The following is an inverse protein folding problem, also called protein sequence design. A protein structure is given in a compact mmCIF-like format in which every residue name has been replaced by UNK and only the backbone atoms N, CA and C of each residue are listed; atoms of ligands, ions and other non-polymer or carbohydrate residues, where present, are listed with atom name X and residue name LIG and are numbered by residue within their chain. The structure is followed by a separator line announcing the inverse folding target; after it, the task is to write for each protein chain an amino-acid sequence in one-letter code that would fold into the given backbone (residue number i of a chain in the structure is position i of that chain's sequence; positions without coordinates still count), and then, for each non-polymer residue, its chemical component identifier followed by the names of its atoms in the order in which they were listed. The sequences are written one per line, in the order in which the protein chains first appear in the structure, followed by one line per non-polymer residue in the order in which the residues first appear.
data_IF_086421848103
#
_entry.id   IF_086421848103
#
_cell.length_a   1.000
_cell.length_b   1.000
_cell.length_c   1.000
_cell.angle_alpha   90.00
_cell.angle_beta   90.00
_cell.angle_gamma   90.00
#
_symmetry.space_group_name_H-M   'P 1'
#
loop_
_entity.id
_entity.type
_entity.pdbx_description
1 polymer ?
#
# COMPACT_ATOMS: atom_id res chain seq x y z
N UNK A 1 -28.22 -19.80 36.67
CA UNK A 1 -26.98 -21.02 36.54
C UNK A 1 -27.23 -22.03 35.54
N UNK A 2 -28.28 -22.67 35.29
CA UNK A 2 -28.96 -23.10 34.10
C UNK A 2 -28.53 -22.76 32.23
N UNK A 3 -29.17 -20.99 32.71
CA UNK A 3 -28.78 -19.98 31.31
C UNK A 3 -27.04 -20.25 31.04
N UNK A 4 -26.29 -19.88 32.52
CA UNK A 4 -24.85 -19.50 31.45
C UNK A 4 -23.92 -20.73 31.55
N UNK A 5 -24.77 -22.23 31.65
CA UNK A 5 -24.01 -23.20 30.65
C UNK A 5 -24.40 -23.53 30.01
N UNK A 6 -25.62 -23.02 29.17
CA UNK A 6 -26.08 -23.15 27.92
C UNK A 6 -25.53 -21.96 27.26
N UNK A 7 -25.18 -21.24 27.89
CA UNK A 7 -24.80 -19.97 27.44
C UNK A 7 -23.07 -20.53 26.81
N UNK A 8 -22.40 -20.78 28.26
CA UNK A 8 -20.93 -21.49 27.74
C UNK A 8 -21.52 -22.62 27.06
N UNK A 9 -21.82 -23.27 26.52
CA UNK A 9 -22.13 -24.80 25.89
C UNK A 9 -21.98 -24.17 23.96
N UNK A 10 -22.83 -23.30 24.04
CA UNK A 10 -23.21 -22.60 22.52
C UNK A 10 -21.52 -21.61 22.42
N UNK A 11 -21.22 -20.77 23.50
CA UNK A 11 -19.72 -20.38 23.34
C UNK A 11 -18.32 -21.58 22.46
N UNK A 12 -18.24 -22.54 23.18
CA UNK A 12 -17.72 -23.96 22.97
C UNK A 12 -18.12 -24.17 21.80
N UNK A 13 -19.53 -24.68 21.11
CA UNK A 13 -19.61 -25.12 19.96
C UNK A 13 -19.10 -24.30 18.62
N UNK A 14 -19.62 -22.71 19.08
CA UNK A 14 -19.26 -21.71 18.05
C UNK A 14 -17.75 -21.31 17.81
N UNK A 15 -16.46 -21.97 18.48
CA UNK A 15 -15.13 -21.67 18.75
C UNK A 15 -14.75 -22.12 17.93
N UNK A 16 -13.65 -21.93 17.70
CA UNK A 16 -12.59 -22.46 15.98
C UNK A 16 -11.48 -22.81 17.29
N UNK A 17 -11.35 -23.87 18.36
CA UNK A 17 -10.91 -24.32 18.95
C UNK A 17 -10.85 -25.84 18.34
N UNK A 18 -9.50 -26.46 18.30
CA UNK A 18 -9.17 -28.21 18.05
C UNK A 18 -10.26 -28.65 18.39
N UNK A 19 -10.85 -29.50 17.41
CA UNK A 19 -11.98 -30.34 17.39
C UNK A 19 -11.71 -31.29 18.41
N UNK A 20 -10.50 -32.09 18.94
CA UNK A 20 -10.48 -32.79 20.10
C UNK A 20 -10.69 -32.05 21.76
N UNK A 21 -10.40 -30.61 21.45
CA UNK A 21 -10.30 -29.63 22.77
C UNK A 21 -11.94 -29.33 23.19
N UNK A 22 -12.80 -29.10 21.69
CA UNK A 22 -13.97 -28.48 21.70
C UNK A 22 -14.38 -29.74 22.28
N UNK A 23 -14.20 -31.12 22.03
CA UNK A 23 -15.15 -32.52 22.22
C UNK A 23 -14.90 -32.42 23.80
N UNK A 24 -13.55 -32.24 24.20
CA UNK A 24 -13.26 -32.44 25.93
C UNK A 24 -14.28 -31.50 26.54
N UNK A 25 -13.46 -30.14 26.24
CA UNK A 25 -14.87 -29.34 27.45
C UNK A 25 -16.60 -29.77 27.20
N UNK A 26 -16.72 -29.68 26.25
CA UNK A 26 -18.19 -30.40 25.83
C UNK A 26 -18.59 -31.61 26.85
N UNK A 27 -17.59 -32.37 26.55
CA UNK A 27 -17.91 -33.66 28.19
C UNK A 27 -17.85 -33.45 29.33
N UNK A 28 -16.64 -32.39 29.62
CA UNK A 28 -16.76 -31.94 31.01
C UNK A 28 -17.89 -31.14 31.30
N UNK A 29 -18.13 -29.98 30.55
CA UNK A 29 -19.45 -29.58 30.75
C UNK A 29 -20.86 -30.37 31.12
N UNK A 30 -20.73 -31.34 29.98
CA UNK A 30 -22.00 -32.11 30.55
C UNK A 30 -22.08 -32.81 31.43
N UNK A 31 -20.72 -33.52 32.17
CA UNK A 31 -20.32 -33.63 33.40
C UNK A 31 -20.86 -32.89 34.60
N UNK A 32 -20.31 -31.64 34.57
CA UNK A 32 -20.75 -30.23 35.46
C UNK A 32 -21.95 -30.32 35.82
N UNK A 33 -22.61 -30.38 34.56
CA UNK A 33 -24.25 -30.17 34.39
C UNK A 33 -24.68 -31.18 34.94
N UNK A 34 -24.80 -32.51 34.35
CA UNK A 34 -25.21 -33.48 35.89
C UNK A 34 -25.22 -33.64 37.16
N UNK A 35 -24.13 -33.04 37.34
CA UNK A 35 -23.74 -33.40 38.93
C UNK A 35 -24.18 -32.00 39.22
N UNK A 36 -24.56 -30.83 38.82
CA UNK A 36 -24.74 -29.88 39.31
C UNK A 36 -26.73 -29.84 39.89
N UNK A 37 -27.16 -30.51 38.53
CA UNK A 37 -28.85 -30.63 38.85
C UNK A 37 -28.82 -31.76 39.74
N UNK A 38 -28.04 -32.78 39.74
CA UNK A 38 -28.13 -33.46 41.05
C UNK A 38 -27.91 -33.23 42.34
N UNK A 39 -27.46 -32.15 42.40
CA UNK A 39 -26.93 -30.96 43.29
C UNK A 39 -28.22 -30.53 44.02
N UNK A 40 -28.34 -29.62 42.89
CA UNK A 40 -29.52 -29.05 42.81
C UNK A 40 -30.96 -29.48 43.10
N UNK A 41 -30.93 -30.70 42.81
CA UNK A 41 -32.53 -31.39 42.79
C UNK A 41 -32.55 -32.43 44.31
N UNK A 42 -31.29 -32.37 44.99
CA UNK A 42 -31.06 -32.49 46.69
C UNK A 42 -30.90 -31.30 47.73
N UNK A 43 -30.90 -30.21 46.62
CA UNK A 43 -30.36 -29.35 47.67
C UNK A 43 -31.56 -28.44 47.65
N UNK A 44 -32.82 -28.28 47.07
CA UNK A 44 -33.74 -27.30 46.53
C UNK A 44 -35.23 -28.85 46.84
N UNK A 45 -35.11 -29.61 46.93
CA UNK A 45 -36.17 -30.53 47.62
C UNK A 45 -37.18 -30.07 48.54
N UNK A 46 -38.52 -29.71 48.22
CA UNK A 46 -39.56 -29.08 49.14
C UNK A 46 -39.45 -29.54 50.08
N UNK A 47 -39.41 -28.68 51.41
CA UNK A 47 -38.81 -29.10 52.54
C UNK A 47 -37.52 -29.19 53.10
N UNK A 48 -36.77 -28.76 52.29
CA UNK A 48 -35.62 -28.81 52.70
C UNK A 48 -35.42 -26.80 52.64
N UNK A 49 -35.32 -26.50 54.73
CA UNK A 49 -35.18 -25.66 55.01
C UNK A 49 -33.51 -25.75 55.72
N UNK A 50 -32.91 -25.20 54.58
CA UNK A 50 -31.13 -24.96 55.35
C UNK A 50 -30.58 -24.84 56.63
N UNK A 51 -31.76 -25.16 57.83
CA UNK A 51 -31.25 -25.46 59.14
C UNK A 51 -32.59 -26.32 59.66
N UNK A 52 -32.13 -27.74 59.76
CA UNK A 52 -32.87 -29.03 59.99
C UNK A 52 -33.81 -29.17 61.46
N UNK A 53 -34.91 -27.66 60.90
CA UNK A 53 -35.76 -27.32 62.33
C UNK A 53 -37.20 -27.64 62.07
N UNK A 54 -37.77 -28.12 60.72
CA UNK A 54 -38.96 -28.36 60.93
C UNK A 54 -39.41 -30.08 61.08
N UNK A 55 -39.21 -31.09 60.68
CA UNK A 55 -39.68 -32.28 61.24
C UNK A 55 -39.31 -33.19 62.55
N UNK A 56 -37.76 -32.94 62.25
CA UNK A 56 -37.22 -33.26 63.43
C UNK A 56 -37.58 -32.67 64.88
N UNK A 57 -37.69 -31.45 65.18
CA UNK A 57 -38.18 -30.86 66.26
C UNK A 57 -39.72 -30.88 66.67
N UNK A 58 -40.50 -31.25 65.78
CA UNK A 58 -42.08 -31.74 65.70
C UNK A 58 -42.01 -32.87 66.73
N UNK A 59 -41.14 -33.72 65.94
CA UNK A 59 -41.25 -35.21 65.92
C UNK A 59 -40.25 -35.35 67.54
N UNK A 60 -39.06 -34.91 68.04
CA UNK A 60 -38.50 -34.75 69.00
C UNK A 60 -39.58 -34.33 70.54
N UNK A 61 -40.13 -33.07 69.65
CA UNK A 61 -41.29 -32.90 71.35
C UNK A 61 -42.35 -33.34 71.14
N UNK A 62 -43.02 -34.25 70.44
CA UNK A 62 -44.05 -35.23 70.42
C UNK A 62 -43.73 -36.06 71.80
N UNK A 63 -42.27 -36.79 71.13
CA UNK A 63 -41.57 -38.04 72.23
C UNK A 63 -41.37 -36.95 73.59
N UNK A 64 -41.01 -35.93 73.69
CA UNK A 64 -40.85 -35.13 75.19
C UNK A 64 -41.94 -34.86 75.68
N UNK A 65 -43.31 -34.71 75.02
CA UNK A 65 -44.38 -34.78 75.76
C UNK A 65 -45.09 -35.77 76.38
N UNK A 66 -44.96 -36.92 75.66
CA UNK A 66 -45.40 -38.43 76.08
C UNK A 66 -44.50 -38.77 77.37
N UNK A 67 -43.26 -38.16 77.11
CA UNK A 67 -42.53 -38.51 78.38
C UNK A 67 -42.27 -38.17 79.53
N UNK A 68 -43.16 -36.17 79.66
CA UNK A 68 -43.35 -35.85 80.50
C UNK A 68 -44.52 -36.29 81.24
N UNK A 69 -45.32 -37.48 80.45
CA UNK A 69 -46.76 -37.77 81.56
C UNK A 69 -46.74 -38.95 81.83
N UNK A 70 -45.35 -39.90 81.44
CA UNK A 70 -44.78 -41.23 82.13
C UNK A 70 -43.74 -41.00 82.51
N UNK A 71 -43.43 -41.47 83.65
CA UNK A 71 -41.87 -41.17 84.18
C UNK A 71 -41.31 -43.19 84.14
N UNK A 72 -40.33 -43.11 82.91
CA UNK A 72 -39.79 -44.01 82.70
C UNK A 72 -37.88 -43.71 83.03
N UNK A 73 -37.50 -44.72 83.84
CA UNK A 73 -36.16 -44.22 84.18
C UNK A 73 -35.00 -44.53 83.28
N UNK A 74 -34.35 -43.29 83.09
CA UNK A 74 -33.24 -43.48 82.15
C UNK A 74 -33.95 -43.23 80.45
N UNK A 75 -34.49 -43.35 80.40
CA UNK A 75 -35.38 -42.93 78.92
C UNK A 75 -35.02 -41.50 78.31
N UNK A 76 -35.34 -40.43 79.18
CA UNK A 76 -34.98 -38.77 78.95
C UNK A 76 -34.11 -38.75 79.08
N UNK A 77 -32.83 -39.53 79.54
CA UNK A 77 -31.23 -39.33 79.57
C UNK A 77 -31.09 -39.49 78.08
N UNK A 78 -31.59 -40.85 77.27
CA UNK A 78 -31.16 -41.29 76.14
C UNK A 78 -31.79 -39.92 74.92
N UNK A 79 -32.73 -40.05 74.95
CA UNK A 79 -33.24 -38.81 73.78
C UNK A 79 -32.49 -37.62 74.13
N UNK A 80 -31.82 -36.69 75.04
CA UNK A 80 -30.93 -36.17 75.43
C UNK A 80 -30.15 -36.24 74.44
N UNK A 81 -29.45 -37.34 74.90
CA UNK A 81 -28.37 -37.91 73.93
C UNK A 81 -28.65 -38.63 72.39
N UNK A 82 -29.53 -38.59 72.35
CA UNK A 82 -30.03 -39.24 70.68
C UNK A 82 -30.04 -37.36 70.16
N UNK A 83 -30.75 -36.36 70.42
CA UNK A 83 -30.59 -34.71 70.07
C UNK A 83 -29.48 -34.27 70.30
N UNK A 84 -28.63 -34.45 70.95
CA UNK A 84 -27.05 -34.42 71.20
C UNK A 84 -26.05 -34.87 69.52
N UNK A 85 -26.28 -35.95 69.27
CA UNK A 85 -25.40 -36.29 69.05
C UNK A 85 -26.31 -35.95 67.32
N UNK A 86 -27.69 -36.09 66.83
CA UNK A 86 -28.01 -35.27 65.90
C UNK A 86 -27.88 -33.98 65.27
N UNK A 87 -27.83 -32.93 66.37
CA UNK A 87 -27.48 -31.51 66.56
C UNK A 87 -25.55 -31.69 66.16
N UNK A 88 -24.69 -32.74 66.52
CA UNK A 88 -23.29 -32.29 66.21
C UNK A 88 -23.08 -33.30 65.21
N UNK A 89 -23.92 -33.61 64.16
CA UNK A 89 -24.10 -34.13 62.93
C UNK A 89 -24.42 -33.45 62.16
N UNK A 90 -25.43 -32.38 62.33
CA UNK A 90 -26.16 -31.15 61.59
C UNK A 90 -24.44 -30.09 61.23
N UNK A 91 -24.19 -29.65 62.58
CA UNK A 91 -22.89 -28.81 62.91
C UNK A 91 -22.20 -28.96 62.18
N UNK A 92 -21.24 -30.42 62.11
CA UNK A 92 -19.97 -30.65 61.83
C UNK A 92 -19.84 -31.70 61.03
N UNK A 93 -21.19 -32.31 60.20
CA UNK A 93 -21.45 -33.32 59.12
C UNK A 93 -20.44 -34.70 59.30
N UNK A 94 -19.73 -34.85 60.28
CA UNK A 94 -18.80 -36.28 60.77
C UNK A 94 -19.69 -37.28 60.29
N UNK A 95 -19.11 -38.21 59.48
CA UNK A 95 -19.60 -39.35 59.53
C UNK A 95 -19.47 -41.00 60.83
N UNK A 96 -19.11 -40.20 61.74
CA UNK A 96 -19.06 -41.02 63.04
C UNK A 96 -20.51 -40.71 63.63
N UNK A 97 -21.05 -39.60 63.77
CA UNK A 97 -22.38 -39.65 64.34
C UNK A 97 -23.85 -39.98 64.16
N UNK A 98 -23.89 -40.90 62.34
CA UNK A 98 -24.90 -41.26 62.35
C UNK A 98 -25.48 -42.49 62.99
N UNK A 99 -24.05 -43.39 63.15
CA UNK A 99 -24.14 -44.96 63.83
C UNK A 99 -24.44 -44.72 65.22
N UNK A 100 -23.67 -43.54 65.81
CA UNK A 100 -24.49 -43.34 67.51
C UNK A 100 -25.62 -42.67 67.65
N UNK A 101 -25.94 -42.36 66.25
CA UNK A 101 -27.80 -41.97 66.74
C UNK A 101 -28.58 -43.59 66.71
N UNK A 102 -27.95 -44.29 65.52
CA UNK A 102 -28.70 -45.66 65.43
C UNK A 102 -28.55 -46.63 66.50
N UNK A 103 -27.82 -46.49 67.24
CA UNK A 103 -27.58 -46.96 68.18
C UNK A 103 -27.97 -46.64 69.30
N UNK A 104 -28.09 -45.22 70.21
CA UNK A 104 -29.25 -44.09 70.85
C UNK A 104 -30.49 -44.95 70.76
N UNK A 105 -31.02 -45.18 69.16
CA UNK A 105 -32.57 -45.30 68.90
C UNK A 105 -32.61 -46.72 69.23
N UNK A 106 -32.00 -47.60 69.09
CA UNK A 106 -32.12 -48.84 69.23
C UNK A 106 -32.00 -49.25 70.68
N UNK A 107 -31.47 -48.68 71.97
CA UNK A 107 -31.39 -48.80 72.95
C UNK A 107 -32.77 -48.24 73.63
N UNK A 108 -33.49 -47.06 72.74
CA UNK A 108 -34.53 -46.40 73.55
C UNK A 108 -35.78 -47.22 73.50
N UNK A 109 -35.50 -47.85 72.04
CA UNK A 109 -36.35 -48.65 71.84
C UNK A 109 -36.75 -50.06 73.00
N UNK A 110 -35.58 -50.19 73.14
CA UNK A 110 -35.84 -51.66 74.07
C UNK A 110 -36.44 -50.98 75.48
N UNK A 111 -36.31 -49.86 76.11
CA UNK A 111 -36.28 -49.03 77.12
C UNK A 111 -38.23 -49.32 77.37
N UNK A 112 -38.51 -48.63 76.19
CA UNK A 112 -39.79 -48.40 75.60
C UNK A 112 -40.52 -49.77 75.61
N UNK A 113 -39.98 -50.74 75.23
CA UNK A 113 -40.93 -51.89 75.18
C UNK A 113 -40.60 -53.01 76.42
N UNK A 114 -39.83 -52.75 77.29
CA UNK A 114 -39.55 -53.08 78.39
C UNK A 114 -40.01 -52.10 79.96
N UNK A 115 -40.93 -51.15 79.64
CA UNK A 115 -41.63 -50.32 80.72
C UNK A 115 -42.66 -50.56 80.33
N UNK A 116 -43.46 -50.26 82.14
CA UNK A 116 -44.72 -50.00 82.44
C UNK A 116 -45.72 -49.46 81.94
N UNK A 117 -45.25 -48.71 80.79
CA UNK A 117 -46.43 -47.66 80.11
C UNK A 117 -47.75 -48.47 79.64
N UNK A 118 -48.75 -47.57 79.08
CA UNK A 118 -50.02 -48.42 78.20
C UNK A 118 -49.40 -48.87 76.94
N UNK A 119 -50.06 -50.41 76.40
CA UNK A 119 -49.36 -50.77 75.25
C UNK A 119 -49.29 -49.59 73.96
N UNK A 120 -50.82 -48.59 74.18
CA UNK A 120 -50.98 -47.76 73.51
C UNK A 120 -49.99 -46.63 73.35
N UNK A 121 -49.35 -46.43 74.53
CA UNK A 121 -48.54 -45.16 74.51
C UNK A 121 -46.72 -45.99 73.78
N UNK A 122 -46.62 -47.27 74.27
CA UNK A 122 -46.00 -47.67 73.18
C UNK A 122 -45.74 -47.82 71.82
N UNK A 123 -47.19 -48.20 71.94
CA UNK A 123 -46.80 -48.17 69.92
C UNK A 123 -46.81 -46.89 69.53
N UNK A 124 -47.19 -45.95 70.43
CA UNK A 124 -46.85 -44.59 69.30
C UNK A 124 -45.68 -44.08 70.22
N UNK A 125 -45.07 -43.92 70.84
CA UNK A 125 -43.32 -43.91 71.17
C UNK A 125 -42.82 -44.56 70.02
N UNK A 126 -42.74 -45.63 69.83
CA UNK A 126 -42.31 -46.49 68.88
C UNK A 126 -42.15 -46.68 67.40
N UNK A 127 -43.53 -45.76 67.29
CA UNK A 127 -43.54 -44.95 65.74
C UNK A 127 -42.97 -43.93 65.41
N UNK A 128 -42.82 -43.17 66.64
CA UNK A 128 -42.58 -41.52 66.44
C UNK A 128 -41.08 -41.63 66.28
N UNK A 129 -40.46 -42.67 67.10
CA UNK A 129 -38.41 -43.24 67.04
C UNK A 129 -38.46 -43.73 65.63
N UNK A 130 -39.04 -44.47 64.85
CA UNK A 130 -39.05 -45.05 63.85
C UNK A 130 -39.39 -44.10 62.62
N UNK A 131 -40.06 -42.75 62.79
CA UNK A 131 -40.20 -41.79 61.64
C UNK A 131 -38.93 -40.74 61.71
N UNK A 132 -38.35 -40.69 63.20
CA UNK A 132 -37.25 -39.44 63.48
C UNK A 132 -36.04 -40.26 62.85
N UNK A 133 -35.98 -41.63 62.89
CA UNK A 133 -35.02 -41.98 62.41
C UNK A 133 -34.67 -42.53 60.89
N UNK A 134 -35.74 -42.99 60.23
CA UNK A 134 -35.85 -42.42 58.94
C UNK A 134 -35.53 -41.59 58.14
N UNK A 135 -36.10 -40.66 58.73
CA UNK A 135 -35.70 -39.00 58.00
C UNK A 135 -34.32 -38.72 58.45
N UNK A 136 -34.00 -39.24 59.64
CA UNK A 136 -31.94 -38.35 60.32
C UNK A 136 -31.27 -39.14 58.90
N UNK A 137 -31.64 -40.69 59.16
CA UNK A 137 -31.01 -41.53 57.88
C UNK A 137 -31.39 -41.02 56.27
N UNK A 138 -32.54 -40.37 55.88
CA UNK A 138 -32.40 -39.60 55.11
C UNK A 138 -31.68 -38.23 54.71
N UNK A 139 -31.85 -37.53 55.83
CA UNK A 139 -30.91 -36.81 55.53
C UNK A 139 -29.08 -36.78 55.55
N UNK A 140 -29.02 -37.63 56.07
CA UNK A 140 -27.39 -37.80 56.06
C UNK A 140 -27.10 -38.39 55.08
N UNK A 141 -27.46 -39.29 54.20
CA UNK A 141 -27.52 -39.62 52.87
C UNK A 141 -27.66 -38.24 51.59
N UNK A 142 -28.91 -37.37 51.65
CA UNK A 142 -28.59 -36.45 50.87
C UNK A 142 -27.58 -35.29 51.41
N UNK A 143 -27.04 -34.98 52.17
CA UNK A 143 -25.77 -34.85 52.93
C UNK A 143 -24.82 -35.46 51.84
N UNK A 144 -24.52 -36.97 52.26
CA UNK A 144 -23.47 -37.13 51.57
C UNK A 144 -23.14 -36.90 50.36
N UNK A 145 -24.69 -37.33 48.94
CA UNK A 145 -24.88 -36.92 47.85
C UNK A 145 -24.20 -35.74 47.74
N UNK A 146 -24.76 -34.17 48.20
CA UNK A 146 -24.11 -33.04 48.45
C UNK A 146 -22.51 -33.04 48.03
N UNK A 147 -21.73 -33.30 49.24
CA UNK A 147 -20.49 -33.22 49.27
C UNK A 147 -19.97 -34.05 48.32
N UNK A 148 -20.18 -35.67 47.36
CA UNK A 148 -19.54 -35.98 46.33
C UNK A 148 -19.83 -34.91 45.12
N UNK A 149 -20.90 -34.79 45.25
CA UNK A 149 -21.57 -34.17 43.62
C UNK A 149 -20.67 -32.60 43.60
N UNK A 150 -20.56 -32.23 45.17
CA UNK A 150 -19.62 -30.89 44.81
C UNK A 150 -18.06 -31.31 44.51
N UNK A 151 -17.32 -32.49 45.15
CA UNK A 151 -16.15 -32.95 44.92
C UNK A 151 -15.90 -33.25 43.30
N UNK A 152 -16.81 -33.68 42.74
CA UNK A 152 -17.02 -34.08 41.18
C UNK A 152 -17.20 -32.75 40.23
N UNK A 153 -17.87 -31.66 41.13
CA UNK A 153 -17.89 -30.37 40.44
C UNK A 153 -16.68 -29.89 40.45
N UNK A 154 -15.96 -29.79 41.32
CA UNK A 154 -14.83 -29.49 41.32
C UNK A 154 -13.64 -29.65 40.39
N UNK A 155 -13.54 -31.41 40.44
CA UNK A 155 -12.61 -32.05 39.77
C UNK A 155 -12.63 -31.68 38.16
N UNK A 156 -14.15 -31.29 37.87
CA UNK A 156 -14.53 -31.08 36.59
C UNK A 156 -13.70 -29.44 36.18
N UNK A 157 -14.09 -28.73 36.87
CA UNK A 157 -13.47 -27.65 37.04
C UNK A 157 -12.03 -27.60 37.02
N UNK A 158 -11.09 -28.35 37.64
CA UNK A 158 -10.01 -28.10 38.05
C UNK A 158 -9.29 -28.55 36.42
N UNK A 159 -9.93 -29.41 35.48
CA UNK A 159 -9.94 -29.94 34.48
C UNK A 159 -9.22 -29.25 33.17
N UNK A 160 -11.07 -28.34 33.47
CA UNK A 160 -11.25 -27.09 32.46
C UNK A 160 -10.50 -25.59 32.36
N UNK A 161 -9.70 -25.38 33.86
CA UNK A 161 -8.96 -24.34 33.90
C UNK A 161 -7.51 -24.43 33.39
N UNK A 162 -6.80 -25.59 33.42
CA UNK A 162 -5.89 -25.30 32.66
C UNK A 162 -5.73 -25.47 30.41
N UNK A 163 -7.24 -25.94 30.34
CA UNK A 163 -7.14 -26.08 28.49
C UNK A 163 -7.28 -24.64 28.41
N UNK A 164 -8.54 -23.79 29.17
CA UNK A 164 -8.68 -22.53 29.19
C UNK A 164 -7.22 -21.76 28.89
N UNK A 165 -6.41 -21.80 29.87
CA UNK A 165 -5.16 -21.19 30.01
C UNK A 165 -4.39 -21.42 29.13
N UNK A 166 -4.26 -22.63 28.45
CA UNK A 166 -3.24 -23.31 27.45
C UNK A 166 -3.51 -22.34 25.97
N UNK A 167 -5.07 -22.35 25.84
CA UNK A 167 -5.93 -21.86 24.31
C UNK A 167 -5.51 -20.19 24.73
N UNK A 168 -5.68 -19.90 25.79
CA UNK A 168 -5.21 -18.17 25.85
C UNK A 168 -3.93 -17.82 25.36
N UNK A 169 -2.86 -18.15 26.17
CA UNK A 169 -1.92 -18.88 25.65
C UNK A 169 -1.21 -18.89 24.41
N UNK A 170 -1.93 -20.11 23.32
CA UNK A 170 -1.40 -20.36 22.09
C UNK A 170 -1.99 -19.19 21.23
N UNK A 171 -2.82 -18.37 21.87
CA UNK A 171 -3.89 -17.61 21.00
C UNK A 171 -3.24 -16.43 21.14
N UNK A 172 -2.50 -15.97 22.07
CA UNK A 172 -1.23 -14.73 22.34
C UNK A 172 -0.12 -14.77 21.46
N UNK A 173 0.15 -16.16 21.30
CA UNK A 173 1.57 -16.82 20.70
C UNK A 173 1.27 -16.70 19.32
N UNK A 174 0.02 -16.97 18.55
CA UNK A 174 -0.04 -16.99 16.87
C UNK A 174 -0.32 -15.72 17.08
N UNK A 175 -1.04 -14.60 17.37
CA UNK A 175 -1.52 -13.20 16.83
C UNK A 175 -0.15 -12.76 17.28
N UNK A 176 1.04 -12.86 18.07
CA UNK A 176 2.07 -12.18 18.12
C UNK A 176 3.19 -12.45 16.86
N UNK A 177 3.37 -13.84 16.81
CA UNK A 177 3.79 -14.44 15.53
C UNK A 177 3.17 -13.90 14.17
N UNK A 178 1.72 -13.63 13.82
CA UNK A 178 1.51 -13.12 12.86
C UNK A 178 1.38 -11.66 12.90
N UNK A 179 1.75 -10.62 13.88
CA UNK A 179 1.53 -9.43 13.70
C UNK A 179 3.58 -9.23 12.97
N UNK A 180 4.15 -10.32 13.68
CA UNK A 180 5.83 -10.15 13.37
C UNK A 180 5.69 -10.25 11.60
N UNK A 181 5.18 -10.93 11.62
CA UNK A 181 4.91 -11.61 10.33
C UNK A 181 4.64 -10.62 9.29
N UNK A 182 3.41 -10.14 9.70
CA UNK A 182 2.85 -8.45 9.13
C UNK A 182 3.79 -7.63 8.62
N UNK A 183 4.41 -7.10 9.87
CA UNK A 183 5.51 -6.14 10.00
C UNK A 183 6.54 -6.35 9.02
N UNK A 184 7.24 -7.66 9.12
CA UNK A 184 8.17 -7.73 8.07
C UNK A 184 7.96 -7.78 6.78
N UNK A 185 6.66 -8.91 6.38
CA UNK A 185 6.35 -8.21 5.10
C UNK A 185 5.96 -7.26 4.49
N UNK A 186 5.16 -5.99 5.21
CA UNK A 186 4.91 -4.57 5.29
C UNK A 186 6.86 -3.90 5.24
N UNK A 187 7.47 -4.00 5.87
CA UNK A 187 8.82 -3.54 5.95
C UNK A 187 9.74 -3.67 4.06
N UNK A 188 9.46 -5.54 3.84
CA UNK A 188 10.15 -5.67 2.70
C UNK A 188 8.93 -4.93 1.73
N UNK A 189 7.74 -4.57 1.57
CA UNK A 189 6.68 -3.86 0.41
C UNK A 189 7.39 -2.40 0.52
N UNK A 190 7.25 -2.02 1.59
CA UNK A 190 7.84 -0.34 1.52
C UNK A 190 9.51 -0.34 0.99
N UNK A 191 10.20 -1.78 1.62
CA UNK A 191 11.70 -1.07 0.69
C UNK A 191 11.39 -1.20 -0.67
N UNK A 192 10.86 -2.56 -1.04
CA UNK A 192 10.41 -2.12 -2.62
C UNK A 192 9.87 -1.40 -3.16
N UNK A 193 8.88 -0.68 -2.57
CA UNK A 193 8.55 0.57 -2.83
C UNK A 193 9.62 1.65 -2.95
N UNK A 194 10.25 1.93 -2.10
CA UNK A 194 10.84 3.19 -2.16
C UNK A 194 12.25 2.83 -2.78
N UNK A 195 12.55 1.63 -3.30
CA UNK A 195 13.57 1.02 -4.29
C UNK A 195 12.90 1.71 -5.89
N UNK A 196 11.47 1.21 -5.78
CA UNK A 196 10.71 1.83 -7.29
C UNK A 196 10.98 3.01 -7.35
N UNK A 197 10.45 3.58 -6.44
CA UNK A 197 10.24 5.10 -6.47
C UNK A 197 11.73 6.21 -6.49
N UNK A 198 12.43 5.57 -6.52
CA UNK A 198 13.86 6.14 -6.00
C UNK A 198 14.61 5.98 -7.78
N UNK A 199 13.93 4.38 -7.96
CA UNK A 199 14.47 4.09 -9.19
C UNK A 199 13.93 4.77 -10.58
N UNK A 200 12.58 5.04 -10.46
CA UNK A 200 11.66 6.28 -11.28
C UNK A 200 12.09 7.55 -11.18
N UNK A 201 12.32 8.34 -9.86
CA UNK A 201 12.96 9.21 -9.98
C UNK A 201 14.21 9.57 -10.80
N UNK A 202 15.30 9.06 -10.59
CA UNK A 202 16.39 8.88 -11.16
C UNK A 202 16.38 8.57 -12.35
N UNK A 203 15.59 7.95 -12.96
CA UNK A 203 15.15 7.56 -14.27
C UNK A 203 14.88 8.80 -14.85
N UNK A 204 13.50 9.52 -14.63
CA UNK A 204 13.52 10.42 -15.01
C UNK A 204 14.14 11.60 -15.04
N UNK A 205 15.20 12.05 -14.11
CA UNK A 205 15.78 12.72 -13.62
C UNK A 205 17.42 12.64 -14.82
N UNK A 206 17.60 11.68 -15.03
CA UNK A 206 18.59 10.82 -16.13
C UNK A 206 17.92 11.36 -17.43
N UNK A 207 16.67 11.17 -17.86
CA UNK A 207 16.12 11.42 -18.99
C UNK A 207 16.05 12.85 -19.28
N UNK A 208 15.54 13.54 -18.58
CA UNK A 208 15.30 15.61 -18.58
C UNK A 208 16.49 15.74 -18.74
N UNK A 209 17.92 15.28 -17.78
CA UNK A 209 19.22 15.57 -18.42
C UNK A 209 19.66 15.46 -19.54
N UNK A 210 19.34 14.38 -20.49
CA UNK A 210 19.30 13.52 -21.35
C UNK A 210 19.00 14.62 -22.69
N UNK A 211 17.93 14.82 -22.00
CA UNK A 211 16.85 15.28 -23.41
C UNK A 211 17.34 16.87 -23.27
N UNK A 212 17.63 17.52 -22.10
CA UNK A 212 18.39 18.92 -22.04
C UNK A 212 19.58 19.22 -22.85
N UNK A 213 20.42 18.07 -22.54
CA UNK A 213 21.91 17.97 -23.06
C UNK A 213 22.00 18.00 -24.53
N UNK A 214 21.19 16.94 -25.05
CA UNK A 214 20.83 16.06 -26.78
C UNK A 214 20.16 17.03 -27.46
N UNK A 215 18.99 17.58 -26.67
CA UNK A 215 18.21 18.36 -28.01
C UNK A 215 18.08 19.75 -27.70
N UNK A 216 17.26 20.59 -26.20
CA UNK A 216 17.24 21.59 -25.45
C UNK A 216 18.31 22.43 -25.94
N UNK A 217 19.71 22.49 -25.26
CA UNK A 217 20.66 22.85 -25.50
C UNK A 217 21.12 22.97 -26.92
N UNK A 218 21.12 22.41 -28.04
CA UNK A 218 21.33 22.53 -29.42
C UNK A 218 20.75 23.03 -30.33
N UNK A 219 19.70 23.24 -29.48
CA UNK A 219 18.29 23.44 -30.22
C UNK A 219 18.16 25.39 -30.00
N UNK A 220 18.14 25.67 -28.31
CA UNK A 220 18.29 26.96 -28.21
C UNK A 220 19.90 27.55 -29.14
N UNK A 221 21.12 26.88 -28.87
CA UNK A 221 22.06 27.51 -29.85
C UNK A 221 21.67 27.43 -30.95
N UNK A 222 20.59 26.81 -31.92
CA UNK A 222 20.71 27.43 -33.35
C UNK A 222 19.71 28.46 -33.49
N UNK A 223 18.55 28.16 -32.44
CA UNK A 223 17.81 29.53 -32.62
C UNK A 223 18.40 30.76 -31.93
N UNK A 224 19.37 30.87 -31.32
CA UNK A 224 19.91 31.77 -31.29
C UNK A 224 21.04 32.62 -32.67
N UNK A 225 21.98 31.89 -33.35
CA UNK A 225 22.33 31.74 -34.38
C UNK A 225 21.43 32.14 -35.62
N UNK A 226 19.88 31.87 -35.87
CA UNK A 226 19.21 32.51 -37.09
C UNK A 226 18.75 33.66 -35.82
N UNK A 227 18.30 34.12 -35.09
CA UNK A 227 18.07 35.56 -34.20
C UNK A 227 19.00 36.32 -34.91
N UNK A 228 20.40 36.20 -34.79
CA UNK A 228 21.63 36.86 -34.84
C UNK A 228 21.81 36.72 -36.48
N UNK A 229 21.44 36.17 -37.04
CA UNK A 229 21.39 35.87 -38.55
C UNK A 229 20.64 36.47 -39.20
N UNK A 230 19.26 37.32 -38.34
CA UNK A 230 17.84 38.02 -38.82
C UNK A 230 18.38 39.40 -38.35
N UNK A 231 19.05 39.71 -37.23
CA UNK A 231 19.14 41.41 -36.92
C UNK A 231 20.87 41.58 -37.02
N UNK A 232 21.28 40.41 -37.25
CA UNK A 232 23.02 40.89 -36.65
C UNK A 232 24.15 40.22 -37.82
N UNK A 233 25.04 39.82 -37.40
CA UNK A 233 26.34 39.41 -38.02
C UNK A 233 26.82 38.11 -37.19
N UNK A 234 26.65 36.81 -37.59
CA UNK A 234 26.98 35.73 -36.75
C UNK A 234 28.06 35.62 -37.04
N UNK A 235 28.72 34.96 -35.73
CA UNK A 235 30.41 35.28 -35.78
C UNK A 235 30.62 33.57 -35.63
N UNK A 236 29.21 33.13 -34.82
CA UNK A 236 29.51 31.64 -34.47
C UNK A 236 29.07 30.41 -35.35
N UNK A 237 29.63 29.44 -35.20
CA UNK A 237 28.87 28.41 -35.82
C UNK A 237 28.27 27.32 -34.82
N UNK A 238 27.39 26.31 -35.18
CA UNK A 238 27.12 25.06 -34.42
C UNK A 238 27.68 23.89 -34.62
N UNK A 239 28.17 23.66 -32.93
CA UNK A 239 28.95 21.80 -33.79
C UNK A 239 28.40 21.31 -34.70
N UNK A 240 28.84 20.25 -34.86
CA UNK A 240 28.65 19.35 -35.91
C UNK A 240 29.54 18.27 -35.45
N UNK A 241 28.47 16.58 -35.73
CA UNK A 241 29.46 15.93 -35.28
C UNK A 241 29.68 15.13 -36.57
N UNK A 242 30.51 14.91 -37.53
CA UNK A 242 30.92 13.98 -38.98
C UNK A 242 30.29 12.37 -38.32
N UNK A 243 29.31 11.74 -39.39
CA UNK A 243 28.58 11.37 -39.28
C UNK A 243 27.58 10.87 -38.86
N UNK A 244 27.45 11.96 -37.87
CA UNK A 244 25.89 12.52 -36.74
C UNK A 244 24.11 11.92 -37.66
N UNK A 245 24.12 11.07 -37.32
CA UNK A 245 22.34 10.29 -37.65
C UNK A 245 21.20 11.01 -37.48
N UNK A 246 21.49 11.37 -36.58
CA UNK A 246 20.52 12.48 -36.05
C UNK A 246 19.80 13.79 -36.79
N UNK A 247 18.92 14.31 -36.52
CA UNK A 247 17.78 15.41 -36.93
C UNK A 247 18.36 16.65 -36.15
N UNK A 248 19.02 16.79 -34.75
CA UNK A 248 19.94 17.64 -34.83
C UNK A 248 20.93 17.90 -35.67
N UNK A 249 22.00 17.21 -35.71
CA UNK A 249 23.16 17.16 -36.37
C UNK A 249 23.22 17.44 -37.85
N UNK A 250 21.68 17.26 -38.03
CA UNK A 250 21.73 17.36 -39.86
C UNK A 250 20.88 18.81 -39.90
N UNK A 251 20.58 19.02 -39.11
CA UNK A 251 19.70 21.09 -38.57
C UNK A 251 21.22 21.73 -38.80
N UNK A 252 21.59 21.14 -38.06
CA UNK A 252 23.07 21.91 -37.46
C UNK A 252 23.91 22.34 -38.80
N UNK A 253 24.11 21.11 -39.75
CA UNK A 253 24.66 20.91 -40.85
C UNK A 253 24.47 21.86 -41.84
N UNK A 254 22.78 21.82 -42.36
CA UNK A 254 22.01 22.76 -43.01
C UNK A 254 22.32 24.28 -42.56
N UNK A 255 21.95 24.63 -41.31
CA UNK A 255 22.16 25.92 -40.46
C UNK A 255 23.74 26.97 -41.25
N UNK A 256 24.69 25.80 -40.40
CA UNK A 256 26.13 26.41 -40.77
C UNK A 256 26.07 26.72 -42.45
N UNK A 257 25.62 25.36 -43.34
CA UNK A 257 25.62 25.61 -45.07
C UNK A 257 24.95 26.86 -45.43
N UNK A 258 23.80 27.41 -44.72
CA UNK A 258 23.09 28.20 -45.07
C UNK A 258 23.87 29.58 -44.10
N UNK A 259 24.51 29.77 -43.33
CA UNK A 259 25.79 30.65 -43.30
C UNK A 259 26.72 31.16 -43.88
N UNK A 260 27.39 30.04 -44.53
CA UNK A 260 28.14 29.87 -45.62
C UNK A 260 27.85 30.53 -47.53
N UNK A 261 26.86 30.54 -47.45
CA UNK A 261 26.03 30.71 -48.68
C UNK A 261 26.11 32.33 -48.38
N UNK A 262 25.45 32.75 -47.30
CA UNK A 262 25.43 34.33 -46.79
C UNK A 262 26.65 35.14 -46.95
N UNK A 263 27.72 34.25 -46.58
CA UNK A 263 28.68 34.58 -46.53
C UNK A 263 29.19 35.40 -47.60
N UNK A 264 29.24 33.95 -48.30
CA UNK A 264 29.62 34.06 -49.65
C UNK A 264 29.41 35.26 -50.65
N UNK A 265 27.52 35.32 -50.88
CA UNK A 265 26.96 35.98 -51.01
C UNK A 265 27.03 37.56 -50.42
N UNK A 266 27.20 38.15 -49.39
CA UNK A 266 27.85 39.31 -49.32
C UNK A 266 29.21 39.61 -49.24
N UNK A 267 29.82 38.80 -49.54
CA UNK A 267 31.48 39.05 -49.65
C UNK A 267 31.70 39.01 -51.48
N UNK A 268 30.46 38.50 -52.66
CA UNK A 268 30.45 38.93 -54.05
C UNK A 268 29.91 40.02 -53.97
N UNK A 269 28.57 39.95 -53.27
CA UNK A 269 28.12 41.59 -53.51
C UNK A 269 28.83 42.42 -53.25
N UNK A 270 29.68 42.96 -51.94
CA UNK A 270 30.17 43.84 -51.66
C UNK A 270 31.68 43.91 -52.70
N UNK A 271 32.05 43.29 -53.14
CA UNK A 271 33.22 43.25 -54.13
C UNK A 271 32.71 43.39 -55.47
N UNK A 272 31.29 43.26 -55.68
CA UNK A 272 30.72 43.56 -57.35
C UNK A 272 29.92 45.42 -57.05
N UNK A 273 29.93 45.62 -55.84
CA UNK A 273 29.41 47.09 -55.07
C UNK A 273 30.73 47.90 -55.76
N UNK A 274 32.03 47.56 -54.62
CA UNK A 274 33.09 48.37 -55.06
C UNK A 274 33.72 48.64 -55.99
N UNK A 275 33.92 47.45 -57.24
CA UNK A 275 34.22 48.13 -58.53
C UNK A 275 32.83 48.60 -59.67
N UNK A 276 31.51 48.65 -59.16
CA UNK A 276 30.86 49.66 -59.26
C UNK A 276 30.41 51.07 -59.25
N UNK A 277 31.21 50.94 -57.86
CA UNK A 277 31.53 53.00 -57.34
C UNK A 277 33.14 53.07 -58.15
N UNK A 278 34.24 51.98 -58.52
CA UNK A 278 35.27 52.36 -58.48
C UNK A 278 35.47 52.93 -60.66
N UNK A 279 33.64 52.25 -60.63
CA UNK A 279 33.74 52.36 -62.25
C UNK A 279 32.79 53.94 -62.37
N UNK A 280 32.32 53.93 -61.91
CA UNK A 280 31.12 55.52 -61.30
C UNK A 280 32.78 56.54 -61.11
N UNK A 281 33.18 56.35 -60.38
CA UNK A 281 34.20 57.80 -60.27
C UNK A 281 35.12 57.81 -61.52
N UNK A 282 35.17 56.20 -62.23
CA UNK A 282 35.99 56.72 -63.61
C UNK A 282 35.07 57.31 -64.31
N UNK A 283 34.11 57.36 -64.35
CA UNK A 283 33.21 57.98 -66.09
C UNK A 283 32.54 59.51 -65.24
N UNK A 284 33.26 59.89 -63.70
CA UNK A 284 32.82 60.93 -63.08
C UNK A 284 34.06 61.97 -62.67
N UNK A 285 35.43 61.59 -63.18
CA UNK A 285 36.66 62.21 -63.47
C UNK A 285 36.83 63.37 -64.15
N UNK A 286 36.74 64.28 -63.55
CA UNK A 286 36.85 66.12 -64.34
C UNK A 286 38.17 66.21 -65.36
N UNK A 287 39.08 65.39 -64.83
CA UNK A 287 40.56 65.81 -65.29
C UNK A 287 41.50 64.61 -65.34
N UNK A 288 42.94 64.70 -66.22
CA UNK A 288 43.69 63.47 -66.29
C UNK A 288 44.05 62.86 -65.10
N UNK A 289 44.47 63.32 -63.84
CA UNK A 289 45.08 63.02 -62.39
C UNK A 289 43.95 62.21 -61.61
N UNK A 290 42.82 62.78 -61.85
CA UNK A 290 41.60 62.15 -61.07
C UNK A 290 41.20 60.66 -61.94
N UNK A 291 41.42 60.84 -63.00
CA UNK A 291 41.25 59.45 -64.15
C UNK A 291 42.07 58.74 -64.03
N UNK A 292 43.44 59.07 -63.73
CA UNK A 292 44.70 58.18 -63.27
C UNK A 292 44.21 57.24 -62.34
N UNK A 293 43.75 57.99 -60.86
CA UNK A 293 43.69 57.60 -60.01
C UNK A 293 42.62 57.04 -59.96
N UNK A 294 41.16 56.86 -60.24
CA UNK A 294 39.80 55.90 -60.66
C UNK A 294 40.41 54.53 -61.19
N UNK A 295 41.41 54.38 -62.51
CA UNK A 295 41.26 53.68 -63.01
C UNK A 295 42.67 52.90 -62.19
N UNK A 296 43.52 53.10 -61.22
CA UNK A 296 43.87 52.64 -60.39
C UNK A 296 42.80 51.69 -59.11
N UNK A 297 41.81 52.43 -58.88
CA UNK A 297 41.02 51.99 -57.92
C UNK A 297 40.20 50.82 -58.65
N UNK A 298 39.31 51.10 -59.99
CA UNK A 298 39.38 50.22 -60.58
C UNK A 298 40.02 49.11 -61.19
N UNK A 299 41.36 48.75 -60.97
CA UNK A 299 42.27 48.03 -61.03
C UNK A 299 42.17 47.04 -60.05
N UNK A 300 42.19 47.18 -58.41
CA UNK A 300 42.29 47.26 -57.31
C UNK A 300 40.88 46.18 -57.21
N UNK A 301 40.17 47.09 -57.35
CA UNK A 301 38.66 46.41 -56.73
C UNK A 301 38.24 45.04 -58.28
N UNK A 302 38.61 45.70 -59.68
CA UNK A 302 38.76 44.00 -59.94
C UNK A 302 39.53 43.07 -60.25
N UNK A 303 40.31 43.26 -59.33
CA UNK A 303 41.39 42.58 -58.89
C UNK A 303 40.51 41.36 -57.65
N UNK A 304 40.17 42.35 -56.46
CA UNK A 304 39.14 41.45 -55.39
C UNK A 304 38.56 40.76 -56.02
N UNK A 305 37.67 41.48 -57.15
CA UNK A 305 36.28 40.48 -57.81
C UNK A 305 37.00 38.74 -58.44
N UNK A 306 38.02 39.15 -59.48
CA UNK A 306 38.54 38.38 -59.81
C UNK A 306 39.01 37.20 -59.03
N UNK A 307 39.65 37.95 -57.83
CA UNK A 307 39.92 36.65 -56.53
C UNK A 307 38.79 35.74 -55.64
N UNK A 308 37.67 36.56 -55.61
CA UNK A 308 36.34 35.94 -55.50
C UNK A 308 35.70 35.27 -56.46
N UNK A 309 35.64 35.34 -57.29
CA UNK A 309 35.22 34.54 -57.98
C UNK A 309 36.29 32.92 -58.58
N UNK A 310 37.48 33.25 -58.55
CA UNK A 310 38.33 32.40 -58.49
C UNK A 310 38.19 31.48 -57.05
N UNK A 311 38.00 32.13 -55.73
CA UNK A 311 37.35 31.03 -54.89
C UNK A 311 36.24 30.73 -55.15
N UNK A 312 35.33 31.19 -55.68
CA UNK A 312 33.78 30.52 -56.31
C UNK A 312 33.93 29.21 -57.00
N UNK A 313 34.92 29.34 -57.70
CA UNK A 313 35.45 28.22 -59.19
C UNK A 313 36.48 27.17 -58.32
N UNK A 314 36.82 27.52 -57.44
CA UNK A 314 37.96 26.37 -56.58
C UNK A 314 36.44 25.44 -55.85
N UNK A 315 36.26 26.07 -55.07
CA UNK A 315 34.91 25.21 -54.29
C UNK A 315 33.76 24.78 -55.37
N UNK A 316 33.51 24.66 -56.07
CA UNK A 316 32.21 24.98 -57.50
C UNK A 316 33.30 23.16 -57.92
N UNK A 317 34.29 23.49 -58.11
CA UNK A 317 35.47 22.76 -58.71
C UNK A 317 35.53 21.40 -57.54
N UNK A 318 35.53 21.78 -56.08
CA UNK A 318 35.73 20.90 -55.14
C UNK A 318 34.18 19.88 -54.84
N UNK A 319 32.95 20.63 -55.04
CA UNK A 319 32.24 20.09 -54.83
C UNK A 319 31.62 18.88 -55.91
N UNK A 320 32.11 19.66 -57.47
CA UNK A 320 32.38 18.45 -58.86
C UNK A 320 33.34 17.29 -58.46
N UNK A 321 34.38 17.06 -57.55
CA UNK A 321 34.92 15.97 -57.07
C UNK A 321 34.48 15.01 -56.41
N UNK A 322 33.91 15.94 -55.47
CA UNK A 322 33.15 15.13 -54.15
C UNK A 322 31.83 14.28 -54.68
N UNK A 323 31.02 14.82 -56.02
CA UNK A 323 30.31 14.05 -56.40
C UNK A 323 30.71 12.63 -57.34
N UNK A 324 31.73 13.06 -57.81
CA UNK A 324 32.27 12.39 -58.65
C UNK A 324 32.70 10.69 -57.38
N UNK A 325 33.65 11.70 -56.35
CA UNK A 325 34.29 10.68 -55.85
C UNK A 325 32.89 9.49 -54.91
N UNK A 326 31.82 10.21 -54.82
CA UNK A 326 30.81 8.88 -53.87
C UNK A 326 30.33 8.27 -55.19
N UNK A 327 29.59 8.86 -56.47
CA UNK A 327 29.85 7.98 -57.27
C UNK A 327 30.65 6.95 -58.33
N UNK A 328 31.44 7.16 -57.91
CA UNK A 328 32.39 6.06 -58.18
C UNK A 328 32.57 5.06 -56.68
N UNK A 329 32.50 5.38 -55.51
CA UNK A 329 32.11 4.58 -54.34
C UNK A 329 30.53 3.71 -54.48
N UNK A 330 29.46 4.24 -55.10
CA UNK A 330 28.59 3.95 -55.35
C UNK A 330 28.67 2.30 -56.81
N UNK A 331 29.24 3.18 -57.76
CA UNK A 331 29.95 1.57 -58.28
C UNK A 331 30.62 0.74 -58.20
N UNK A 332 31.13 0.73 -57.00
CA UNK A 332 32.14 0.00 -57.05
C UNK A 332 31.22 -0.70 -55.12
N UNK A 333 30.75 0.24 -54.44
CA UNK A 333 29.89 -0.82 -53.78
C UNK A 333 28.63 -1.82 -54.05
N UNK A 334 27.78 -0.84 -54.98
CA UNK A 334 26.48 -1.52 -55.49
C UNK A 334 25.49 -1.14 -54.73
N UNK A 335 25.67 -0.16 -53.58
CA UNK A 335 24.69 0.42 -52.95
C UNK A 335 25.01 1.45 -52.74
N UNK A 336 23.92 2.24 -52.29
CA UNK A 336 24.44 3.64 -51.87
C UNK A 336 23.96 3.40 -50.43
N UNK A 337 24.87 4.10 -48.85
CA UNK A 337 24.90 4.43 -47.80
C UNK A 337 23.95 5.64 -47.69
N UNK A 338 23.23 6.24 -46.70
CA UNK A 338 22.62 7.33 -46.78
C UNK A 338 23.46 8.80 -46.40
N UNK A 339 24.32 8.11 -45.82
CA UNK A 339 25.24 9.28 -45.94
C UNK A 339 26.09 9.53 -47.38
N UNK A 340 26.43 8.52 -47.82
CA UNK A 340 26.76 9.17 -49.47
C UNK A 340 25.82 10.24 -49.74
N UNK A 341 24.51 9.03 -50.29
CA UNK A 341 23.21 9.70 -50.67
C UNK A 341 23.05 11.68 -50.66
N UNK A 342 23.63 12.09 -48.98
CA UNK A 342 23.16 13.11 -48.22
C UNK A 342 24.59 14.30 -48.65
N UNK A 343 25.87 13.11 -48.97
CA UNK A 343 26.73 14.11 -49.59
C UNK A 343 26.62 14.53 -50.65
N UNK A 344 25.92 13.33 -51.76
CA UNK A 344 26.14 13.66 -53.37
C UNK A 344 24.86 15.08 -53.47
N UNK A 345 23.82 15.32 -52.85
CA UNK A 345 22.54 16.32 -52.19
C UNK A 345 23.07 17.11 -52.08
N UNK A 346 23.98 17.60 -50.66
CA UNK A 346 24.54 18.65 -50.38
C UNK A 346 25.71 19.42 -51.31
N UNK A 347 26.28 18.45 -51.82
CA UNK A 347 27.35 18.74 -52.73
C UNK A 347 26.76 19.62 -54.31
N UNK A 348 25.70 19.30 -54.72
CA UNK A 348 24.92 19.41 -55.90
C UNK A 348 24.06 20.67 -55.39
N UNK A 349 23.36 20.90 -54.52
CA UNK A 349 22.59 22.18 -53.80
C UNK A 349 23.98 22.87 -53.42
N UNK A 350 25.22 22.79 -52.72
CA UNK A 350 25.89 23.88 -52.85
C UNK A 350 26.75 24.28 -54.25
N UNK A 351 26.83 23.95 -55.26
CA UNK A 351 26.89 24.07 -56.78
C UNK A 351 26.13 24.88 -57.29
N UNK A 352 25.12 24.78 -57.44
CA UNK A 352 23.44 25.76 -57.22
C UNK A 352 23.91 26.69 -56.73
N UNK A 353 24.07 26.65 -55.35
CA UNK A 353 23.48 27.41 -54.77
C UNK A 353 24.87 29.01 -55.23
N UNK A 354 26.25 28.67 -55.35
CA UNK A 354 27.35 29.34 -55.54
C UNK A 354 27.32 29.53 -57.13
N UNK A 355 26.29 28.85 -57.74
CA UNK A 355 26.05 29.63 -59.81
C UNK A 355 25.03 30.59 -59.63
N UNK A 356 24.16 30.46 -58.76
CA UNK A 356 23.33 31.48 -58.06
C UNK A 356 23.89 32.96 -57.64
N UNK A 357 24.99 32.79 -56.42
CA UNK A 357 25.57 34.08 -56.38
C UNK A 357 26.01 34.78 -57.42
N UNK A 358 26.97 33.68 -58.40
CA UNK A 358 27.24 34.43 -59.85
C UNK A 358 26.29 35.17 -60.62
N UNK A 359 25.25 34.70 -60.31
CA UNK A 359 23.92 34.93 -61.41
C UNK A 359 23.36 36.03 -61.24
N UNK A 360 23.32 36.71 -59.83
CA UNK A 360 22.25 38.09 -59.44
C UNK A 360 23.38 39.03 -59.76
N UNK A 361 24.46 39.18 -60.52
CA UNK A 361 25.04 40.08 -60.85
C UNK A 361 25.40 40.82 -62.29
N UNK A 362 24.79 39.72 -63.20
CA UNK A 362 24.61 39.59 -64.36
C UNK A 362 23.25 40.34 -64.96
N UNK A 363 22.39 40.66 -64.32
CA UNK A 363 21.44 41.89 -64.33
C UNK A 363 21.45 43.08 -63.99
N UNK A 364 21.56 44.07 -65.31
CA UNK A 364 21.76 45.63 -64.84
C UNK A 364 20.73 45.91 -64.53
N UNK A 365 21.02 46.64 -63.71
CA UNK A 365 19.37 47.75 -63.24
C UNK A 365 18.12 47.63 -64.32
N UNK A 366 17.61 47.71 -64.03
CA UNK A 366 15.83 47.65 -64.63
C UNK A 366 15.66 49.52 -64.88
N UNK A 367 16.72 50.32 -65.94
CA UNK A 367 16.83 51.66 -66.16
C UNK A 367 14.72 51.82 -66.09
N UNK A 368 14.70 52.92 -64.92
CA UNK A 368 13.01 52.89 -65.19
C UNK A 368 12.59 53.78 -66.49
N UNK A 369 11.58 52.25 -67.04
CA UNK A 369 10.05 53.59 -68.10
C UNK A 369 9.15 52.57 -67.58
N UNK A 370 8.76 52.24 -66.81
CA UNK A 370 7.52 52.29 -66.03
C UNK A 370 6.84 53.26 -65.98
N UNK A 371 7.17 54.77 -65.85
CA UNK A 371 6.15 55.74 -65.69
C UNK A 371 6.12 56.40 -66.70
N UNK A 372 5.63 55.88 -67.97
CA UNK A 372 4.47 56.00 -69.23
C UNK A 372 3.44 55.23 -69.71
N UNK A 373 3.45 53.99 -68.50
CA UNK A 373 2.42 53.50 -69.16
C UNK A 373 0.71 53.45 -68.14
N UNK A 374 1.57 54.04 -67.10
CA UNK A 374 0.70 54.43 -65.26
C UNK A 374 -0.39 55.71 -65.96
N UNK A 375 0.33 56.72 -67.10
CA UNK A 375 -1.53 57.84 -67.24
C UNK A 375 -1.74 57.67 -68.23
N UNK A 376 -2.45 56.55 -68.99
CA UNK A 376 -3.62 55.88 -69.83
C UNK A 376 -4.59 55.52 -69.36
N UNK A 377 -4.99 55.26 -68.09
CA UNK A 377 -6.20 54.58 -67.02
C UNK A 377 -6.60 55.21 -66.05
N UNK A 378 -6.70 56.55 -66.40
CA UNK A 378 -7.36 57.68 -65.97
C UNK A 378 -8.49 57.79 -66.22
N UNK A 379 -9.59 57.27 -65.77
CA UNK A 379 -11.15 58.39 -65.42
C UNK A 379 -11.78 58.34 -63.82
N UNK A 380 -12.93 59.81 -63.82
CA UNK A 380 -12.33 60.82 -63.92
C UNK A 380 -12.20 61.50 -62.42
N UNK A 381 -11.95 63.21 -62.51
CA UNK A 381 -12.06 63.63 -61.48
C UNK A 381 -13.59 63.97 -61.07
N UNK A 382 -14.41 63.29 -60.16
CA UNK A 382 -15.77 64.01 -59.50
C UNK A 382 -15.39 64.77 -58.54
N UNK A 383 -15.21 65.87 -58.94
CA UNK A 383 -15.38 66.74 -57.92
C UNK A 383 -17.13 67.23 -57.78
N UNK A 384 -17.81 67.25 -56.57
CA UNK A 384 -18.92 67.12 -56.33
C UNK A 384 -19.27 66.56 -54.91
N UNK A 385 -19.22 67.63 -54.40
CA UNK A 385 -19.76 68.55 -53.22
C UNK A 385 -21.00 68.44 -53.02
N UNK A 386 -21.91 67.49 -53.24
CA UNK A 386 -23.45 67.67 -53.72
C UNK A 386 -23.37 67.15 -55.30
#
# INVERSE_FOLDING_TARGET
MHRLLLEFRQLVEASELPEATRQKLLAELASYSKSFEAYAASALRPGYTGAGKGPFRDAAQRIEAILHAHYVPNLETNILKLRRREKDFLLRGDESYPPMVVEIARTIRAQVSESTISEADKAQLLALLRDYQRSFLTLVSQRGSIVALTAEMNAAADQVAPLIEANVAQANETMSRRAREIDEDAQASVRLGLIVTASTLLLAALLALGITDRIVRPVRRMAGLLDDLAYGTPTGRVPTVPGGRNEINAMAESLNALLDHRATFLGWWKASMDELNARRALLGSADEAERDEAITGLRAASIVKVQKLNAIRGRLLQHAHDLIAVSRRLSVAGSLPASDAKQLEHSAQAIESLLDVLAVADEPPRTGDDSREAAKDAPPQMDGGR
#
